data_IF_338160612624
#
_entry.id   IF_338160612624
#
_cell.length_a   1.000
_cell.length_b   1.000
_cell.length_c   1.000
_cell.angle_alpha   90.00
_cell.angle_beta   90.00
_cell.angle_gamma   90.00
#
_symmetry.space_group_name_H-M   'P 1'
#
loop_
_entity.id
_entity.type
_entity.pdbx_description
1 polymer ?
#
# COMPACT_ATOMS: atom_id res chain seq x y z
N UNK A 1 -3.93 -26.74 -2.89
CA UNK A 1 -3.13 -25.98 -2.69
C UNK A 1 -3.67 -25.78 -0.91
N UNK A 2 -4.56 -24.21 -1.14
CA UNK A 2 -4.68 -23.90 0.38
C UNK A 2 -4.38 -24.72 1.65
N UNK A 3 -5.25 -26.17 1.50
CA UNK A 3 -4.92 -26.72 2.69
C UNK A 3 -3.54 -27.56 3.03
N UNK A 4 -3.03 -27.63 1.91
CA UNK A 4 -1.28 -27.68 2.08
C UNK A 4 -0.30 -26.82 2.69
N UNK A 5 -0.79 -25.46 1.91
CA UNK A 5 -0.34 -24.66 3.13
C UNK A 5 -0.63 -24.07 4.22
N UNK A 6 -1.64 -24.49 4.58
CA UNK A 6 -2.32 -24.51 6.08
C UNK A 6 -1.50 -25.37 7.32
N UNK A 7 -1.27 -26.77 6.60
CA UNK A 7 -0.87 -27.76 7.00
C UNK A 7 0.57 -27.86 7.48
N UNK A 8 1.34 -27.63 6.45
CA UNK A 8 2.49 -26.94 6.55
C UNK A 8 2.87 -26.25 7.34
N UNK A 9 2.37 -24.65 7.47
CA UNK A 9 2.77 -23.59 8.09
C UNK A 9 1.83 -24.19 9.94
N UNK A 10 1.33 -24.73 10.15
CA UNK A 10 0.73 -25.11 11.25
C UNK A 10 2.18 -25.76 12.32
N UNK A 11 2.92 -26.17 11.43
CA UNK A 11 4.18 -26.71 11.97
C UNK A 11 5.77 -25.49 12.35
N UNK A 12 5.24 -24.51 11.61
CA UNK A 12 6.19 -23.56 11.91
C UNK A 12 6.33 -23.55 12.96
N UNK A 13 7.76 -23.45 13.52
CA UNK A 13 7.76 -22.60 15.25
C UNK A 13 7.84 -21.28 15.75
N UNK A 14 7.58 -21.03 16.84
CA UNK A 14 7.84 -19.67 17.50
C UNK A 14 8.98 -19.14 16.67
N UNK A 15 10.03 -19.85 17.31
CA UNK A 15 11.62 -19.23 16.95
C UNK A 15 11.42 -19.01 14.78
N UNK A 16 10.74 -19.46 14.00
CA UNK A 16 10.85 -19.31 12.67
C UNK A 16 10.14 -17.31 12.49
N UNK A 17 9.10 -17.19 13.23
CA UNK A 17 8.83 -15.80 13.17
C UNK A 17 9.57 -14.44 13.37
N UNK A 18 10.43 -15.08 14.95
CA UNK A 18 11.10 -14.06 15.61
C UNK A 18 12.46 -14.24 14.54
N UNK A 19 13.20 -15.12 13.91
CA UNK A 19 13.99 -15.23 12.91
C UNK A 19 13.84 -13.85 11.62
N UNK A 20 12.52 -14.57 11.41
CA UNK A 20 11.85 -13.50 10.00
C UNK A 20 12.10 -12.01 10.30
N UNK A 21 11.56 -11.78 11.47
CA UNK A 21 11.77 -10.55 11.90
C UNK A 21 12.75 -9.96 12.63
N UNK A 22 13.56 -10.55 12.79
CA UNK A 22 14.94 -10.36 13.35
C UNK A 22 15.99 -10.28 11.92
N UNK A 23 15.86 -11.04 11.26
CA UNK A 23 16.19 -10.88 9.54
C UNK A 23 15.78 -9.52 8.04
N UNK A 24 14.37 -9.25 8.94
CA UNK A 24 13.89 -7.94 8.40
C UNK A 24 14.52 -6.85 9.31
N UNK A 25 14.61 -6.86 10.40
CA UNK A 25 15.26 -5.02 11.20
C UNK A 25 16.75 -5.42 10.83
N UNK A 26 17.59 -6.91 10.58
CA UNK A 26 18.96 -6.92 10.06
C UNK A 26 19.42 -6.33 8.83
N UNK A 27 18.36 -6.44 7.98
CA UNK A 27 18.01 -6.40 6.23
C UNK A 27 18.29 -4.87 6.26
N UNK A 28 17.75 -3.95 7.23
CA UNK A 28 17.67 -2.29 6.71
C UNK A 28 19.21 -2.05 7.05
N UNK A 29 20.69 -2.95 7.73
CA UNK A 29 22.01 -2.67 7.46
C UNK A 29 22.79 -3.06 5.82
N UNK A 30 22.23 -4.26 5.61
CA UNK A 30 22.78 -4.73 4.09
C UNK A 30 22.25 -4.53 3.29
N UNK A 31 21.16 -4.81 3.02
CA UNK A 31 19.91 -5.75 2.39
C UNK A 31 18.62 -5.26 1.47
N UNK A 32 18.12 -5.74 0.64
CA UNK A 32 17.06 -4.94 0.18
C UNK A 32 15.87 -4.64 0.47
N UNK A 33 14.70 -3.06 0.42
CA UNK A 33 13.87 -2.57 1.14
C UNK A 33 12.50 -3.52 0.65
N UNK A 34 12.55 -4.36 -0.10
CA UNK A 34 11.47 -4.94 -0.91
C UNK A 34 10.99 -6.15 0.20
N UNK A 35 12.73 -6.86 0.30
CA UNK A 35 12.85 -8.22 0.88
C UNK A 35 12.20 -8.30 2.17
N UNK A 36 12.60 -7.17 2.88
CA UNK A 36 12.64 -6.26 4.43
C UNK A 36 10.99 -6.47 4.49
N UNK A 37 10.21 -5.87 3.77
CA UNK A 37 8.45 -5.64 3.43
C UNK A 37 8.05 -7.00 3.59
N UNK A 38 8.23 -8.06 2.74
CA UNK A 38 7.90 -9.36 2.44
C UNK A 38 7.76 -10.29 3.84
N UNK A 39 9.47 -10.00 4.53
CA UNK A 39 9.52 -10.74 5.30
C UNK A 39 8.44 -10.39 7.12
N UNK A 40 8.72 -9.00 7.10
CA UNK A 40 7.55 -8.59 8.05
C UNK A 40 6.16 -8.96 7.68
N UNK A 41 5.25 -8.83 6.14
CA UNK A 41 4.19 -9.52 6.01
C UNK A 41 3.65 -10.82 6.57
N UNK A 42 5.12 -11.45 5.98
CA UNK A 42 5.34 -13.06 6.52
C UNK A 42 4.77 -13.55 7.95
N UNK A 43 5.76 -12.60 8.40
CA UNK A 43 5.74 -12.78 9.99
C UNK A 43 4.51 -12.27 10.68
N UNK A 44 4.06 -11.18 10.14
CA UNK A 44 2.55 -10.69 10.40
C UNK A 44 1.53 -11.78 10.35
N UNK A 45 1.33 -12.58 9.05
CA UNK A 45 0.55 -13.61 8.56
C UNK A 45 0.84 -14.73 9.67
N UNK A 46 1.74 -14.81 9.97
CA UNK A 46 2.24 -16.12 11.41
C UNK A 46 1.41 -15.78 12.06
N UNK A 47 1.76 -14.69 12.85
CA UNK A 47 0.82 -14.23 14.73
C UNK A 47 -0.38 -14.44 14.43
N UNK A 48 -1.21 -14.09 13.32
CA UNK A 48 -2.79 -14.03 13.19
C UNK A 48 -2.97 -15.56 13.36
N UNK A 49 -2.01 -16.07 12.82
CA UNK A 49 -2.44 -17.58 12.86
C UNK A 49 -2.25 -18.21 13.97
N UNK A 50 -1.21 -17.74 15.06
CA UNK A 50 -1.21 -18.44 16.37
C UNK A 50 -1.79 -17.71 17.45
N UNK A 51 -2.43 -16.42 17.01
CA UNK A 51 -3.35 -15.69 17.17
C UNK A 51 -4.62 -16.44 17.41
N UNK A 52 -5.13 -17.44 16.63
CA UNK A 52 -6.12 -18.33 15.96
C UNK A 52 -7.32 -17.19 15.57
N UNK A 53 -6.60 -16.17 15.30
CA UNK A 53 -8.01 -14.63 14.60
C UNK A 53 -8.45 -15.27 13.21
N UNK A 54 -9.66 -14.86 12.82
CA UNK A 54 -10.51 -15.19 11.61
C UNK A 54 -9.73 -14.08 10.60
N UNK A 55 -8.85 -13.55 10.92
CA UNK A 55 -8.10 -12.88 9.87
C UNK A 55 -7.23 -13.49 8.95
N UNK A 56 -6.70 -14.61 9.28
CA UNK A 56 -5.67 -15.60 8.39
C UNK A 56 -6.22 -16.17 7.17
N UNK A 57 -4.97 -15.06 6.71
CA UNK A 57 -5.71 -15.71 5.12
C UNK A 57 -4.35 -16.87 4.58
N UNK A 58 -4.65 -17.85 4.10
CA UNK A 58 -3.66 -19.07 3.87
C UNK A 58 -3.14 -19.25 2.66
N UNK A 59 -4.24 -18.30 1.31
CA UNK A 59 -3.67 -18.21 0.30
C UNK A 59 -2.89 -17.18 0.49
N UNK A 60 -2.80 -15.64 0.73
CA UNK A 60 -1.96 -14.52 1.35
C UNK A 60 -0.57 -15.48 1.63
N UNK A 61 -0.48 -15.95 2.56
CA UNK A 61 0.49 -16.39 3.21
C UNK A 61 1.57 -16.98 2.20
N UNK A 62 0.67 -18.23 1.67
CA UNK A 62 1.69 -18.51 0.59
C UNK A 62 2.16 -17.76 -0.78
N UNK A 63 0.77 -16.72 -0.92
CA UNK A 63 1.92 -15.81 -1.68
C UNK A 63 3.32 -14.94 -1.87
N UNK A 64 2.75 -14.25 -0.68
CA UNK A 64 4.35 -13.79 0.52
C UNK A 64 5.12 -14.31 0.06
N UNK A 65 5.09 -15.61 1.03
CA UNK A 65 6.25 -16.80 0.84
C UNK A 65 7.13 -17.01 -0.58
N UNK A 66 6.33 -17.40 -1.39
CA UNK A 66 6.52 -17.80 -2.95
C UNK A 66 7.12 -16.80 -3.39
N UNK A 67 6.51 -14.99 -3.39
CA UNK A 67 7.25 -13.86 -3.69
C UNK A 67 8.27 -13.41 -3.31
N UNK A 68 8.43 -14.10 -1.93
CA UNK A 68 10.08 -13.89 -1.17
C UNK A 68 10.90 -14.70 -1.15
N UNK A 69 10.50 -15.55 -1.72
CA UNK A 69 11.80 -16.99 -2.01
C UNK A 69 11.94 -16.74 -3.59
N UNK A 70 11.09 -16.21 -4.33
CA UNK A 70 11.02 -15.70 -6.13
C UNK A 70 12.39 -14.18 -6.08
N UNK A 71 11.69 -13.66 -5.01
CA UNK A 71 12.92 -12.95 -5.25
C UNK A 71 14.23 -12.57 -4.37
N UNK A 72 14.49 -13.36 -3.54
CA UNK A 72 15.86 -13.84 -3.24
C UNK A 72 16.34 -14.83 -4.36
N UNK A 73 16.06 -15.42 -5.17
CA UNK A 73 16.36 -16.23 -6.38
C UNK A 73 16.54 -14.98 -6.98
N UNK A 74 15.77 -14.34 -7.59
CA UNK A 74 16.38 -13.58 -8.26
C UNK A 74 17.68 -12.15 -8.19
N UNK A 75 17.72 -12.07 -6.79
CA UNK A 75 18.29 -11.17 -6.22
C UNK A 75 20.07 -11.81 -6.04
N UNK A 76 20.22 -13.09 -6.08
CA UNK A 76 21.06 -13.76 -5.81
C UNK A 76 21.83 -14.03 -7.50
N UNK A 77 20.91 -13.95 -8.68
CA UNK A 77 21.28 -14.09 -10.19
C UNK A 77 21.58 -12.79 -10.81
N UNK A 78 20.88 -11.36 -10.32
CA UNK A 78 21.01 -10.50 -10.58
C UNK A 78 22.29 -9.32 -10.92
N UNK A 79 22.24 -8.93 -12.33
CA UNK A 79 23.21 -7.90 -12.16
C UNK A 79 23.43 -6.99 -11.57
N UNK A 80 24.18 -5.92 -11.70
CA UNK A 80 24.09 -4.88 -10.37
C UNK A 80 22.88 -3.81 -10.52
N UNK A 81 22.82 -3.55 -11.94
CA UNK A 81 21.78 -2.52 -11.90
C UNK A 81 20.00 -3.54 -11.77
N UNK A 82 19.80 -4.31 -12.31
CA UNK A 82 18.47 -5.33 -12.02
C UNK A 82 18.23 -5.52 -10.32
N UNK A 83 19.50 -5.74 -9.73
CA UNK A 83 19.49 -5.80 -8.02
C UNK A 83 18.96 -4.60 -7.64
N UNK A 84 19.13 -3.56 -8.15
CA UNK A 84 18.60 -2.23 -7.60
C UNK A 84 17.19 -2.11 -8.17
N UNK A 85 17.01 -2.72 -8.84
CA UNK A 85 15.38 -2.61 -9.23
C UNK A 85 14.64 -3.69 -8.32
N UNK A 86 15.28 -4.46 -8.40
CA UNK A 86 14.71 -6.05 -7.70
C UNK A 86 14.69 -5.66 -5.84
N UNK A 87 15.48 -4.98 -5.30
CA UNK A 87 16.01 -4.68 -3.88
C UNK A 87 14.61 -3.52 -3.34
N UNK A 88 14.37 -2.92 -4.41
CA UNK A 88 13.31 -1.41 -3.85
C UNK A 88 14.06 -0.67 -3.00
N UNK A 89 13.18 0.70 -3.82
CA UNK A 89 13.76 2.04 -3.08
C UNK A 89 13.37 2.35 -1.76
N UNK A 90 13.64 2.53 -0.72
CA UNK A 90 13.53 3.02 0.35
C UNK A 90 12.36 4.32 0.38
N UNK A 91 12.68 5.16 -0.39
CA UNK A 91 12.22 6.45 -1.32
C UNK A 91 11.37 6.15 -2.82
N UNK A 92 10.28 6.65 -2.69
CA UNK A 92 9.29 6.40 -3.85
C UNK A 92 9.86 7.96 -4.65
N UNK A 93 10.66 7.69 -5.70
CA UNK A 93 10.60 8.72 -7.10
C UNK A 93 8.94 8.85 -7.44
N UNK A 94 9.16 10.04 -7.77
CA UNK A 94 7.81 10.83 -7.92
C UNK A 94 8.04 11.48 -9.02
N UNK A 95 7.66 11.07 -10.57
CA UNK A 95 7.58 11.86 -11.84
C UNK A 95 6.77 12.58 -12.22
N UNK A 96 7.09 13.67 -12.88
CA UNK A 96 6.07 14.83 -13.36
C UNK A 96 4.73 13.56 -13.93
N UNK A 97 3.41 13.83 -13.86
CA UNK A 97 2.16 13.29 -14.38
C UNK A 97 1.50 14.51 -15.75
N UNK A 98 1.63 13.77 -16.35
CA UNK A 98 0.50 14.86 -17.33
C UNK A 98 -0.77 14.86 -16.76
N UNK A 99 -1.86 15.72 -17.08
CA UNK A 99 -3.60 15.85 -16.64
C UNK A 99 -4.21 14.60 -16.19
N UNK A 100 -4.51 14.25 -15.55
CA UNK A 100 -5.19 12.72 -15.10
C UNK A 100 -7.20 13.36 -14.98
N UNK A 101 -7.63 12.26 -15.58
CA UNK A 101 -8.86 11.89 -15.33
C UNK A 101 -9.25 10.93 -14.27
N UNK A 102 -9.89 11.52 -13.66
CA UNK A 102 -9.56 10.34 -12.56
C UNK A 102 -11.44 9.96 -11.64
N UNK A 103 -11.76 9.16 -11.49
CA UNK A 103 -12.69 8.69 -10.92
C UNK A 103 -12.50 8.12 -9.41
N UNK A 104 -13.14 8.57 -8.43
CA UNK A 104 -12.90 8.71 -7.26
C UNK A 104 -13.57 6.75 -6.77
N UNK A 105 -12.61 5.95 -5.85
CA UNK A 105 -13.29 4.69 -5.79
C UNK A 105 -13.41 4.61 -4.04
N UNK A 106 -13.34 5.53 -3.33
CA UNK A 106 -13.41 5.43 -2.01
C UNK A 106 -11.94 5.11 -1.16
N UNK A 107 -11.58 4.82 0.00
CA UNK A 107 -10.66 4.87 0.79
C UNK A 107 -10.55 4.02 2.01
N UNK A 108 -9.59 4.22 2.28
CA UNK A 108 -9.53 3.40 4.04
C UNK A 108 -8.27 3.97 4.71
N UNK A 109 -8.88 4.00 5.72
CA UNK A 109 -7.78 3.71 7.25
C UNK A 109 -6.77 2.26 7.25
N UNK A 110 -6.03 2.76 7.76
CA UNK A 110 -5.28 2.05 8.23
C UNK A 110 -3.91 2.16 9.46
N UNK A 111 -3.62 1.48 10.01
CA UNK A 111 -2.27 1.46 11.08
C UNK A 111 -1.29 0.54 10.76
N UNK A 112 -0.42 0.62 11.03
CA UNK A 112 0.49 -0.79 11.38
C UNK A 112 0.78 -0.77 13.65
N UNK A 113 1.10 -2.46 13.65
CA UNK A 113 1.81 -2.60 14.75
C UNK A 113 2.40 -1.99 14.92
N UNK A 114 3.61 -1.34 14.67
CA UNK A 114 4.80 -0.40 14.97
C UNK A 114 3.98 1.57 15.21
N UNK A 115 2.75 1.47 15.20
CA UNK A 115 1.96 2.84 15.76
C UNK A 115 2.29 3.80 14.64
N UNK A 116 2.60 3.16 12.88
CA UNK A 116 2.65 4.14 12.13
C UNK A 116 0.91 3.78 11.55
N UNK A 117 0.22 5.00 11.08
CA UNK A 117 -1.31 5.15 10.39
C UNK A 117 -1.56 6.12 9.66
N UNK A 118 -2.14 6.17 9.12
CA UNK A 118 -2.74 6.63 7.54
C UNK A 118 -4.08 6.39 6.66
N UNK A 119 -4.52 7.36 5.70
CA UNK A 119 -5.68 6.98 5.62
C UNK A 119 -5.20 7.00 3.91
N UNK A 120 -5.84 6.46 3.22
CA UNK A 120 -5.19 5.85 1.16
C UNK A 120 -6.73 6.27 0.85
N UNK A 121 -6.75 6.87 -0.39
CA UNK A 121 -7.90 6.83 -1.58
C UNK A 121 -7.68 6.24 -2.65
N UNK A 122 -8.51 5.52 -3.44
CA UNK A 122 -7.96 4.98 -5.04
C UNK A 122 -9.19 5.66 -5.90
N UNK A 123 -8.33 5.81 -6.98
CA UNK A 123 -8.63 6.27 -8.06
C UNK A 123 -8.78 5.33 -9.24
N UNK A 124 -9.41 5.31 -10.35
CA UNK A 124 -9.32 5.00 -11.49
C UNK A 124 -9.38 5.95 -12.84
N UNK A 125 -8.00 5.57 -13.74
CA UNK A 125 -8.17 6.42 -14.89
C UNK A 125 -9.30 5.72 -15.74
N UNK A 126 -10.26 6.48 -16.49
CA UNK A 126 -11.54 5.89 -17.11
C UNK A 126 -10.88 5.50 -18.27
N UNK A 127 -9.99 6.08 -19.02
CA UNK A 127 -8.99 5.72 -20.58
C UNK A 127 -8.08 5.11 -20.77
N UNK A 128 -8.00 4.50 -19.10
CA UNK A 128 -7.03 3.36 -19.03
C UNK A 128 -6.92 2.22 -18.45
N UNK A 129 -8.19 2.77 -17.65
CA UNK A 129 -8.36 1.31 -16.90
C UNK A 129 -7.71 1.14 -15.89
N UNK A 130 -6.36 2.05 -15.65
CA UNK A 130 -5.24 2.42 -14.56
C UNK A 130 -6.04 2.80 -12.85
N UNK A 131 -5.48 1.80 -11.95
CA UNK A 131 -6.09 2.70 -10.48
C UNK A 131 -4.66 3.11 -10.01
N UNK A 132 -4.55 4.50 -9.73
CA UNK A 132 -3.80 5.14 -8.45
C UNK A 132 -4.77 5.25 -7.15
N UNK A 133 -3.27 5.98 -6.27
CA UNK A 133 -3.86 6.16 -5.46
C UNK A 133 -3.10 7.38 -4.49
N UNK A 134 -3.50 7.40 -3.43
CA UNK A 134 -2.74 9.13 -2.39
C UNK A 134 -2.86 8.37 -1.26
N UNK A 135 -1.96 8.60 -0.54
CA UNK A 135 -2.19 8.48 0.90
C UNK A 135 -1.65 9.86 1.82
N UNK A 136 -2.26 10.38 2.59
CA UNK A 136 -1.99 10.92 3.93
C UNK A 136 -1.57 9.88 5.07
N UNK A 137 -0.46 10.07 5.34
CA UNK A 137 0.17 8.75 6.79
C UNK A 137 1.02 9.99 7.33
N UNK A 138 1.42 9.34 8.40
CA UNK A 138 2.14 9.65 9.73
C UNK A 138 3.42 8.30 10.16
N UNK A 139 4.56 8.77 10.32
CA UNK A 139 5.18 6.86 11.09
C UNK A 139 4.58 7.34 12.35
N UNK A 140 5.89 6.06 13.17
CA UNK A 140 5.70 5.87 14.13
C UNK A 140 5.92 7.40 15.02
N UNK A 141 5.15 7.61 16.10
CA UNK A 141 5.74 8.97 16.93
C UNK A 141 5.59 10.11 16.17
N UNK A 142 5.73 10.31 14.94
CA UNK A 142 5.10 11.57 14.11
C UNK A 142 3.93 11.73 14.68
N UNK A 143 4.05 13.12 14.87
CA UNK A 143 2.45 13.83 14.23
C UNK A 143 1.62 13.55 15.21
N UNK A 144 1.96 13.24 16.85
CA UNK A 144 0.51 12.51 17.86
C UNK A 144 -0.81 12.93 17.42
N UNK A 145 -0.91 14.27 16.70
CA UNK A 145 -2.42 14.52 16.87
C UNK A 145 -3.01 14.41 15.57
N UNK A 146 -1.92 13.79 14.89
CA UNK A 146 -2.96 13.04 13.42
C UNK A 146 -4.08 11.60 13.54
N UNK A 147 -5.20 12.40 13.20
CA UNK A 147 -6.17 11.25 13.66
C UNK A 147 -6.29 11.14 11.49
N UNK A 148 -6.39 9.68 11.12
CA UNK A 148 -6.58 9.57 9.69
C UNK A 148 -8.16 9.69 9.58
N UNK A 149 -8.80 9.52 10.41
CA UNK A 149 -10.62 9.88 10.35
C UNK A 149 -10.29 11.70 9.74
N UNK A 150 -9.84 12.21 10.85
CA UNK A 150 -9.86 13.66 10.56
C UNK A 150 -9.48 14.12 9.64
N UNK A 151 -8.27 13.49 9.07
CA UNK A 151 -7.40 14.07 7.83
C UNK A 151 -8.54 13.12 6.33
N UNK A 152 -9.31 12.57 6.37
CA UNK A 152 -9.90 12.17 5.15
C UNK A 152 -11.10 12.82 5.37
N UNK A 153 -11.87 13.43 6.22
CA UNK A 153 -12.87 14.43 6.15
C UNK A 153 -12.91 15.82 6.01
N UNK A 154 -11.76 16.23 6.64
CA UNK A 154 -11.26 17.45 6.49
C UNK A 154 -9.68 18.18 6.03
N UNK A 155 -9.18 17.25 5.82
CA UNK A 155 -7.62 17.64 5.44
C UNK A 155 -7.42 17.95 3.91
N UNK A 156 -7.33 19.19 3.76
CA UNK A 156 -7.54 19.75 1.73
C UNK A 156 -6.44 19.35 1.53
N UNK A 157 -6.57 18.29 0.03
CA UNK A 157 -5.54 17.68 -0.87
C UNK A 157 -5.53 18.41 -2.45
N UNK A 158 -4.34 18.18 -2.84
CA UNK A 158 -4.30 19.29 -3.68
C UNK A 158 -5.16 20.70 -4.04
N UNK A 159 -4.75 21.62 -3.46
CA UNK A 159 -5.79 22.57 -3.43
C UNK A 159 -6.97 22.52 -3.23
N UNK A 160 -7.64 21.47 -3.06
CA UNK A 160 -8.98 21.38 -3.43
C UNK A 160 -10.12 20.70 -2.33
N UNK A 161 -10.52 20.09 -2.53
CA UNK A 161 -11.78 19.22 -1.20
C UNK A 161 -10.89 18.26 -0.57
N UNK A 162 -10.94 18.10 0.71
CA UNK A 162 -10.47 16.43 1.33
C UNK A 162 -10.94 15.42 1.04
N UNK A 163 -10.05 14.17 1.17
CA UNK A 163 -9.86 12.75 0.13
C UNK A 163 -11.65 12.33 0.68
N UNK A 164 -12.70 12.55 1.51
CA UNK A 164 -13.39 11.80 1.40
C UNK A 164 -14.55 12.58 0.49
N UNK A 165 -14.18 13.93 -0.29
CA UNK A 165 -14.88 14.08 -1.50
C UNK A 165 -14.34 13.78 -2.41
N UNK A 166 -12.95 14.04 -2.78
CA UNK A 166 -12.28 13.67 -3.73
C UNK A 166 -12.22 12.03 -4.42
N UNK A 167 -12.61 11.14 -3.16
CA UNK A 167 -12.45 9.96 -3.55
C UNK A 167 -13.78 9.44 -3.97
N UNK A 168 -15.09 10.23 -3.76
CA UNK A 168 -16.20 10.23 -4.53
C UNK A 168 -16.66 11.15 -5.06
N UNK A 169 -15.46 11.62 -6.11
CA UNK A 169 -15.64 12.26 -7.39
C UNK A 169 -15.01 12.09 -8.94
N UNK A 170 -16.05 12.66 -9.88
CA UNK A 170 -15.20 12.92 -10.75
C UNK A 170 -14.13 14.23 -11.04
N UNK A 171 -12.86 13.92 -11.10
CA UNK A 171 -11.88 15.33 -10.76
C UNK A 171 -10.69 15.03 -12.19
N UNK A 172 -10.57 16.12 -12.69
CA UNK A 172 -9.37 16.48 -12.96
C UNK A 172 -8.15 16.95 -12.28
N UNK A 173 -7.24 16.24 -12.43
CA UNK A 173 -5.62 16.20 -11.57
C UNK A 173 -4.79 16.94 -12.58
N UNK A 174 -4.32 17.59 -11.90
CA UNK A 174 -2.95 18.83 -12.99
C UNK A 174 -1.88 18.78 -12.01
N UNK A 175 -0.79 18.51 -12.29
CA UNK A 175 0.39 19.30 -11.95
C UNK A 175 0.47 18.70 -10.71
N UNK A 176 0.36 17.12 -11.14
CA UNK A 176 0.39 15.95 -9.70
C UNK A 176 1.90 14.95 -10.06
N UNK A 177 2.83 14.57 -9.36
CA UNK A 177 3.53 13.87 -9.52
C UNK A 177 3.24 11.94 -9.02
N UNK A 178 3.90 11.13 -10.04
CA UNK A 178 3.24 9.61 -10.26
C UNK A 178 4.44 8.77 -9.54
N UNK A 179 4.32 7.69 -9.13
CA UNK A 179 5.77 7.03 -8.79
C UNK A 179 4.98 5.96 -9.78
N UNK A 180 6.12 5.19 -10.05
CA UNK A 180 6.23 3.96 -10.76
C UNK A 180 4.81 2.64 -10.29
N UNK A 181 4.32 2.71 -8.89
CA UNK A 181 3.59 2.63 -8.16
C UNK A 181 2.17 2.96 -8.21
N UNK A 182 1.81 3.57 -9.10
CA UNK A 182 0.52 4.74 -9.58
C UNK A 182 0.40 5.49 -8.16
N UNK A 183 0.99 5.80 -7.18
CA UNK A 183 1.08 6.51 -6.12
C UNK A 183 0.87 8.36 -6.82
N UNK A 184 0.03 8.82 -5.86
CA UNK A 184 -0.16 10.47 -6.46
C UNK A 184 0.74 11.23 -5.23
N UNK A 185 1.30 12.04 -5.82
CA UNK A 185 1.78 13.18 -4.70
C UNK A 185 1.04 14.05 -4.64
N UNK A 186 0.92 14.82 -3.70
CA UNK A 186 0.57 16.21 -3.50
C UNK A 186 2.11 17.41 -3.76
N UNK A 187 2.24 17.50 -4.16
CA UNK A 187 2.88 19.18 -4.22
C UNK A 187 2.39 20.56 -4.94
N UNK A 188 3.40 21.53 -4.30
CA UNK A 188 2.75 22.90 -4.28
C UNK A 188 1.71 22.71 -5.41
N UNK A 189 2.40 22.23 -6.62
CA UNK A 189 1.56 22.45 -8.07
C UNK A 189 0.78 21.71 -8.45
N UNK A 190 0.35 20.67 -7.58
CA UNK A 190 -0.93 19.68 -7.85
C UNK A 190 -2.11 20.36 -7.41
N UNK A 191 -3.58 20.48 -8.41
CA UNK A 191 -4.49 20.78 -8.18
C UNK A 191 -5.55 19.73 -8.76
N UNK A 192 -6.56 19.49 -8.21
CA UNK A 192 -8.03 18.87 -8.32
C UNK A 192 -8.95 19.69 -8.55
N UNK A 193 -9.61 19.62 -9.69
CA UNK A 193 -10.71 20.55 -10.35
C UNK A 193 -11.98 18.99 -9.87
N UNK A 194 -12.92 19.09 -9.27
CA UNK A 194 -14.30 18.48 -9.20
C UNK A 194 -15.12 18.63 -10.67
N UNK A 195 -15.06 17.51 -11.38
CA UNK A 195 -16.08 18.23 -12.81
C UNK A 195 -17.50 16.97 -12.24
N UNK A 196 -17.55 15.97 -11.58
CA UNK A 196 -19.00 15.69 -10.95
C UNK A 196 -18.61 15.08 -9.37
N UNK A 197 -19.49 15.63 -8.78
CA UNK A 197 -19.39 14.89 -7.08
C UNK A 197 -20.78 13.79 -6.53
N UNK A 198 -20.33 12.66 -5.70
CA UNK A 198 -21.41 12.01 -5.42
C UNK A 198 -21.24 10.66 -6.23
N UNK A 199 -19.90 10.43 -6.96
CA UNK A 199 -20.54 9.43 -8.19
C UNK A 199 -20.30 8.11 -7.22
N UNK A 200 -20.81 6.98 -7.85
CA UNK A 200 -20.33 5.75 -7.48
C UNK A 200 -19.81 5.08 -8.78
N UNK A 201 -18.51 4.47 -8.05
CA UNK A 201 -17.61 3.56 -9.19
C UNK A 201 -18.57 2.50 -10.01
N UNK A 202 -18.47 2.57 -10.90
CA UNK A 202 -18.72 1.32 -12.15
C UNK A 202 -18.57 0.15 -10.62
N UNK A 203 -19.94 -0.75 -11.01
CA UNK A 203 -19.49 -1.96 -10.21
C UNK A 203 -18.82 -3.18 -10.65
N UNK A 204 -18.77 -2.66 -12.13
CA UNK A 204 -17.89 -3.97 -13.09
C UNK A 204 -16.64 -3.62 -12.90
N UNK A 205 -15.69 -2.43 -11.79
CA UNK A 205 -14.50 -2.16 -12.44
C UNK A 205 -13.76 -3.57 -10.08
N UNK A 206 -12.62 -3.86 -10.53
CA UNK A 206 -12.44 -4.60 -9.14
C UNK A 206 -12.00 -4.26 -8.50
N UNK A 207 -12.93 -4.09 -7.73
CA UNK A 207 -12.62 -3.48 -5.88
C UNK A 207 -12.80 -2.28 -5.62
N UNK A 208 -14.15 -1.95 -5.42
CA UNK A 208 -14.32 -0.93 -5.24
C UNK A 208 -13.97 -0.97 -3.53
N UNK A 209 -13.46 0.27 -3.40
CA UNK A 209 -13.42 0.02 -2.13
C UNK A 209 -14.51 0.62 -0.95
N UNK A 210 -15.50 -0.44 -0.08
CA UNK A 210 -16.45 0.10 0.74
C UNK A 210 -15.83 1.61 1.63
N UNK A 211 -16.43 2.89 1.50
CA UNK A 211 -15.96 3.54 3.11
C UNK A 211 -16.30 3.12 3.77
N UNK A 212 -15.36 3.32 5.10
CA UNK A 212 -15.72 2.93 6.22
C UNK A 212 -15.99 3.95 6.68
N UNK A 213 -17.40 3.17 7.01
CA UNK A 213 -18.56 3.93 8.34
C UNK A 213 -17.72 4.31 9.69
#
# INVERSE_FOLDING_TARGET
MGEVARLGMNLAPLPLEESLFELSVSSRADNPPRLAALLRAVAAQMRLRWDRTLDFDPARMLELTATAAALVGALGQARAERRAVLAGKVRRDFAPADPLHLVGCGGERWATVSGARGVTAWFIEPATGRWLSTTLARGAGQDPSFMPGDAWHHQPLWHSEPLAVLAHARIELDGSRRSADDRLSAPMSARATIIERSIRPDPGWPGVVHDWE
#
